data_IF_562505303412
#
_entry.id   IF_562505303412
#
_cell.length_a   1.000
_cell.length_b   1.000
_cell.length_c   1.000
_cell.angle_alpha   90.00
_cell.angle_beta   90.00
_cell.angle_gamma   90.00
#
_symmetry.space_group_name_H-M   'P 1'
#
loop_
_entity.id
_entity.type
_entity.pdbx_description
1 polymer ?
#
# COMPACT_ATOMS: atom_id res chain seq x y z
N UNK A 1 26.25 21.55 -3.52
CA UNK A 1 24.95 20.01 -2.61
C UNK A 1 23.71 20.00 -3.29
N UNK A 2 23.34 20.19 -4.77
CA UNK A 2 22.55 20.01 -5.09
C UNK A 2 21.77 19.13 -6.29
N UNK A 3 22.83 17.61 -6.47
CA UNK A 3 22.56 16.56 -7.26
C UNK A 3 21.92 16.10 -6.94
N UNK A 4 21.25 15.15 -5.74
CA UNK A 4 20.60 14.16 -5.43
C UNK A 4 19.19 14.41 -5.52
N UNK A 5 18.21 15.86 -5.38
CA UNK A 5 17.20 15.81 -5.49
C UNK A 5 16.33 15.57 -6.65
N UNK A 6 16.95 15.70 -8.30
CA UNK A 6 17.15 15.70 -9.15
C UNK A 6 16.72 14.26 -9.73
N UNK A 7 17.20 13.56 -9.35
CA UNK A 7 17.70 11.87 -9.63
C UNK A 7 17.07 10.91 -9.03
N UNK A 8 16.31 11.64 -7.76
CA UNK A 8 14.92 10.73 -6.91
C UNK A 8 13.55 11.28 -7.70
N UNK A 9 13.52 12.38 -7.98
CA UNK A 9 12.03 12.81 -8.72
C UNK A 9 11.80 12.23 -10.19
N UNK A 10 13.21 11.70 -10.99
CA UNK A 10 12.97 11.14 -12.18
C UNK A 10 12.70 9.57 -11.82
N UNK A 11 13.25 8.74 -10.75
CA UNK A 11 13.04 7.61 -10.33
C UNK A 11 11.59 7.18 -9.48
N UNK A 12 11.08 8.24 -9.06
CA UNK A 12 10.26 7.83 -8.32
C UNK A 12 8.84 8.13 -9.75
N UNK A 13 8.65 8.85 -10.71
CA UNK A 13 7.82 9.26 -11.84
C UNK A 13 8.19 8.10 -12.61
N UNK A 14 9.38 7.34 -12.89
CA UNK A 14 9.65 5.87 -13.39
C UNK A 14 8.62 5.04 -12.98
N UNK A 15 8.86 4.60 -11.30
CA UNK A 15 8.38 3.96 -11.10
C UNK A 15 6.55 3.78 -10.84
N UNK A 16 6.18 5.05 -10.72
CA UNK A 16 4.80 5.41 -10.74
C UNK A 16 3.99 4.96 -11.76
N UNK A 17 4.44 5.75 -12.99
CA UNK A 17 4.39 5.08 -14.44
C UNK A 17 4.34 3.33 -14.96
N UNK A 18 5.15 2.73 -14.27
CA UNK A 18 5.06 1.19 -14.28
C UNK A 18 4.05 0.90 -13.49
N UNK A 19 4.04 1.28 -12.11
CA UNK A 19 2.46 0.72 -11.85
C UNK A 19 1.22 0.89 -12.23
N UNK A 20 1.18 1.99 -12.92
CA UNK A 20 0.13 2.27 -13.41
C UNK A 20 -0.18 1.56 -14.73
N UNK A 21 1.19 1.04 -15.70
CA UNK A 21 0.86 0.19 -16.23
C UNK A 21 0.70 -1.17 -16.24
N UNK A 22 0.68 -1.64 -14.96
CA UNK A 22 -0.37 -2.73 -14.39
C UNK A 22 -1.61 -2.84 -14.68
N UNK A 23 -2.09 -2.05 -14.16
CA UNK A 23 -3.53 -1.56 -14.32
C UNK A 23 -4.55 -1.47 -15.18
N UNK A 24 -3.69 -1.50 -16.22
CA UNK A 24 -4.14 -1.57 -17.61
C UNK A 24 -4.90 -3.10 -18.06
N UNK A 25 -4.13 -3.83 -17.45
CA UNK A 25 -3.80 -5.64 -17.37
C UNK A 25 -5.69 -6.29 -17.36
N UNK A 26 -6.20 -5.07 -16.31
CA UNK A 26 -7.31 -5.56 -15.70
C UNK A 26 -7.08 -6.16 -14.30
N UNK A 27 -8.44 -6.28 -13.52
CA UNK A 27 -8.42 -6.79 -12.61
C UNK A 27 -8.40 -7.86 -12.85
N UNK A 28 -7.79 -8.97 -12.06
CA UNK A 28 -8.25 -10.52 -11.61
C UNK A 28 -8.06 -11.01 -10.18
N UNK A 29 -9.21 -11.23 -9.41
CA UNK A 29 -9.23 -11.33 -8.66
C UNK A 29 -8.98 -13.19 -7.95
N UNK A 30 -7.66 -13.17 -7.62
CA UNK A 30 -7.22 -14.56 -6.81
C UNK A 30 -6.36 -13.73 -6.05
N UNK A 31 -6.22 -14.27 -4.51
CA UNK A 31 -5.46 -14.59 -3.66
C UNK A 31 -4.28 -15.44 -3.58
N UNK A 32 -4.47 -16.18 -4.52
CA UNK A 32 -2.99 -17.30 -4.72
C UNK A 32 -1.55 -16.33 -4.74
N UNK A 33 -1.76 -15.12 -5.97
CA UNK A 33 -0.70 -14.70 -6.14
C UNK A 33 0.15 -13.80 -4.62
N UNK A 34 -0.92 -13.02 -4.04
CA UNK A 34 -0.37 -12.20 -3.20
C UNK A 34 -0.13 -13.37 -1.59
N UNK A 35 -0.79 -13.76 -1.31
CA UNK A 35 -0.43 -15.00 -0.45
C UNK A 35 0.90 -15.47 -1.12
N UNK A 36 1.18 -16.02 -1.99
CA UNK A 36 2.98 -16.52 -2.16
C UNK A 36 3.75 -15.15 -1.89
N UNK A 37 3.69 -13.61 -2.49
CA UNK A 37 4.43 -13.06 -2.25
C UNK A 37 4.48 -12.51 -1.29
N UNK A 38 3.52 -12.50 -0.08
CA UNK A 38 3.87 -12.09 1.42
C UNK A 38 4.35 -12.94 2.11
N UNK A 39 3.92 -14.34 1.87
CA UNK A 39 5.27 -15.56 2.17
C UNK A 39 6.60 -15.45 2.51
N UNK A 40 7.01 -14.92 1.26
CA UNK A 40 8.49 -14.57 0.68
C UNK A 40 8.89 -13.25 1.40
N UNK A 41 7.87 -12.42 1.61
CA UNK A 41 8.02 -11.02 2.42
C UNK A 41 8.17 -11.07 3.56
N UNK A 42 8.13 -12.05 4.22
CA UNK A 42 8.31 -12.93 5.63
C UNK A 42 6.75 -12.75 6.28
N UNK A 43 5.75 -12.24 5.55
CA UNK A 43 4.46 -12.17 5.87
C UNK A 43 4.29 -10.45 7.17
N UNK A 44 4.52 -9.59 6.18
CA UNK A 44 4.59 -8.19 7.12
C UNK A 44 3.24 -7.72 7.45
N UNK A 45 2.33 -8.39 6.80
CA UNK A 45 0.66 -8.38 7.63
C UNK A 45 0.56 -9.04 8.96
N UNK A 46 1.33 -9.74 9.40
CA UNK A 46 1.33 -10.45 10.60
C UNK A 46 1.69 -9.62 12.23
N UNK A 47 2.54 -8.69 11.48
CA UNK A 47 2.76 -8.02 12.80
C UNK A 47 2.41 -6.85 12.89
N UNK A 48 1.01 -6.52 12.58
CA UNK A 48 0.27 -5.77 13.38
C UNK A 48 -1.09 -6.31 13.15
N UNK A 49 -1.80 -5.63 13.83
CA UNK A 49 -3.80 -5.79 14.01
C UNK A 49 -4.23 -4.90 12.81
N UNK A 50 -5.19 -5.24 12.43
CA UNK A 50 -5.86 -4.73 11.17
C UNK A 50 -7.18 -4.80 11.68
N UNK A 51 -7.94 -3.38 10.96
CA UNK A 51 -9.24 -3.08 10.41
C UNK A 51 -9.61 -3.09 8.93
N UNK A 52 -10.56 -4.10 8.74
CA UNK A 52 -10.72 -3.92 7.40
C UNK A 52 -11.89 -3.53 7.28
N UNK A 53 -11.87 -2.24 5.97
CA UNK A 53 -13.12 -1.97 6.18
C UNK A 53 -13.44 -1.87 4.48
N UNK A 54 -14.66 -3.03 4.68
CA UNK A 54 -15.32 -3.27 3.05
C UNK A 54 -16.69 -2.48 2.98
N UNK A 55 -17.00 -2.29 1.50
CA UNK A 55 -18.59 -1.60 1.45
C UNK A 55 -18.25 -0.63 -0.36
N UNK A 56 -19.67 -0.67 -0.26
CA UNK A 56 -19.91 0.12 -1.80
C UNK A 56 -19.53 1.58 -1.76
N UNK A 57 -19.59 2.87 -0.27
CA UNK A 57 -19.65 3.86 -0.20
C UNK A 57 -19.17 3.95 1.58
N UNK A 58 -18.52 5.31 1.28
CA UNK A 58 -18.40 5.85 2.70
C UNK A 58 -16.62 5.20 3.50
N UNK A 59 -16.43 4.20 2.71
CA UNK A 59 -14.98 3.43 2.95
C UNK A 59 -13.62 4.25 3.32
N UNK A 60 -13.59 5.46 2.67
CA UNK A 60 -12.54 6.29 3.37
C UNK A 60 -12.58 6.81 3.93
N UNK A 61 -13.93 7.22 4.38
CA UNK A 61 -14.27 8.13 5.37
C UNK A 61 -14.44 7.66 6.65
N UNK A 62 -14.69 6.27 6.34
CA UNK A 62 -14.57 5.59 7.75
C UNK A 62 -13.07 5.02 8.18
N UNK A 63 -12.53 4.80 7.21
CA UNK A 63 -11.24 4.33 7.19
C UNK A 63 -10.03 5.85 8.16
N UNK A 64 -10.85 7.17 7.57
CA UNK A 64 -10.30 8.08 7.97
C UNK A 64 -10.62 8.48 9.36
N UNK A 65 -11.84 8.32 9.96
CA UNK A 65 -12.40 8.20 10.90
C UNK A 65 -12.01 7.52 12.21
N UNK A 66 -11.97 6.47 11.89
CA UNK A 66 -10.96 4.83 12.38
C UNK A 66 -9.63 5.53 12.51
N UNK A 67 -8.75 5.64 11.97
CA UNK A 67 -7.41 5.91 12.24
C UNK A 67 -7.06 7.09 13.03
N UNK A 68 -8.39 8.45 12.87
CA UNK A 68 -8.23 9.38 14.00
C UNK A 68 -8.70 9.07 15.30
N UNK A 69 -9.56 8.15 15.41
CA UNK A 69 -10.06 7.58 16.98
C UNK A 69 -8.27 6.39 17.47
N UNK A 70 -8.49 5.57 16.69
CA UNK A 70 -6.62 4.94 17.47
C UNK A 70 -5.67 5.84 17.57
N UNK A 71 -5.19 6.49 16.59
CA UNK A 71 -4.16 7.93 17.42
C UNK A 71 -4.72 8.58 18.26
N UNK A 72 -5.77 8.77 18.44
CA UNK A 72 -6.20 9.44 20.05
C UNK A 72 -6.29 8.83 21.19
N UNK A 73 -6.52 7.70 20.87
CA UNK A 73 -6.31 6.15 21.92
C UNK A 73 -4.70 6.34 22.00
N UNK A 74 -3.63 6.75 21.43
CA UNK A 74 -2.32 6.09 21.57
C UNK A 74 -1.62 5.40 20.55
N UNK A 75 -2.08 5.42 19.43
CA UNK A 75 -2.08 3.78 18.93
C UNK A 75 -1.28 4.66 17.55
N UNK A 76 0.25 3.58 17.06
CA UNK A 76 0.49 3.66 16.21
C UNK A 76 -0.08 3.26 14.87
N UNK A 77 -0.82 4.19 14.06
CA UNK A 77 -1.54 3.93 13.00
C UNK A 77 -0.94 3.75 11.44
N UNK A 78 -0.95 2.81 10.38
CA UNK A 78 -1.04 3.03 9.17
C UNK A 78 -2.44 2.64 8.49
N UNK A 79 -2.47 3.50 7.79
CA UNK A 79 -3.87 3.41 7.12
C UNK A 79 -3.60 3.26 5.69
N UNK A 80 -3.94 2.19 4.41
CA UNK A 80 -4.39 2.16 3.54
C UNK A 80 -5.73 1.89 2.90
N UNK A 81 -5.73 3.42 1.53
CA UNK A 81 -7.16 3.71 1.41
C UNK A 81 -6.51 3.68 -0.67
N UNK A 82 -7.90 3.60 -1.12
CA UNK A 82 -8.04 3.21 -2.48
C UNK A 82 -9.10 3.78 -3.06
N UNK A 83 -9.10 4.96 -4.34
CA UNK A 83 -8.53 5.32 -5.10
C UNK A 83 -7.45 6.75 -4.71
N UNK A 84 -6.48 7.23 -4.79
CA UNK A 84 -6.27 8.51 -4.30
C UNK A 84 -6.81 9.71 -5.31
N UNK A 85 -6.55 10.96 -4.78
CA UNK A 85 -6.91 12.23 -5.36
C UNK A 85 -6.03 13.32 -6.14
N UNK A 86 -4.89 12.89 -5.50
CA UNK A 86 -4.02 13.93 -6.17
C UNK A 86 -2.79 13.17 -6.39
N UNK A 87 -1.76 12.19 -5.35
CA UNK A 87 -0.71 11.51 -5.61
C UNK A 87 -1.05 10.38 -5.21
N UNK A 88 0.18 9.28 -6.07
CA UNK A 88 -0.18 7.88 -5.24
C UNK A 88 0.17 7.81 -3.48
N UNK A 89 0.92 8.59 -3.47
CA UNK A 89 1.67 8.72 -1.67
C UNK A 89 0.09 8.89 -0.34
N UNK A 90 -0.92 9.30 -1.15
CA UNK A 90 -2.30 9.36 0.24
C UNK A 90 -2.41 7.87 -0.15
N UNK A 91 -2.24 6.92 -1.14
CA UNK A 91 -2.88 5.56 -0.69
C UNK A 91 -1.96 4.97 0.56
N UNK A 92 -1.10 5.36 0.84
CA UNK A 92 -0.47 4.77 2.21
C UNK A 92 0.25 6.37 3.15
N UNK A 93 -0.61 6.16 4.36
CA UNK A 93 -0.04 7.25 4.97
C UNK A 93 -0.03 6.46 6.85
N UNK A 94 1.09 6.48 7.40
CA UNK A 94 0.98 6.78 8.85
C UNK A 94 1.45 7.52 9.49
N UNK A 95 0.93 7.09 10.77
CA UNK A 95 0.16 8.32 11.29
C UNK A 95 -0.08 10.06 11.18
N UNK A 96 -0.49 9.99 10.07
CA UNK A 96 -0.73 10.81 9.35
C UNK A 96 -0.13 12.16 8.31
N UNK A 97 1.11 11.06 8.00
CA UNK A 97 2.06 11.19 7.09
C UNK A 97 2.19 10.43 6.13
N UNK A 98 2.29 10.97 4.40
CA UNK A 98 1.99 9.93 3.81
C UNK A 98 3.62 9.67 3.48
N UNK A 99 3.64 8.68 3.20
CA UNK A 99 5.10 7.71 2.52
C UNK A 99 5.55 8.74 1.70
N UNK A 100 6.84 8.55 1.86
CA UNK A 100 7.80 9.55 0.50
C UNK A 100 7.91 8.52 -0.49
N UNK A 101 8.45 9.58 -1.18
CA UNK A 101 8.95 9.42 -2.88
C UNK A 101 9.93 8.22 -3.18
N UNK A 102 10.67 7.74 -1.88
CA UNK A 102 12.35 7.53 -1.65
C UNK A 102 11.96 6.06 -1.60
N UNK A 103 10.49 6.19 -0.25
CA UNK A 103 10.35 4.61 0.36
C UNK A 103 9.31 4.06 -0.41
N UNK A 104 8.45 5.00 -1.85
CA UNK A 104 7.83 4.57 -2.73
C UNK A 104 8.74 4.07 -3.44
N UNK A 105 9.77 4.04 -4.12
CA UNK A 105 10.83 3.58 -4.57
C UNK A 105 11.50 2.35 -4.41
N UNK A 106 11.81 2.62 -2.78
CA UNK A 106 12.51 1.62 -2.47
C UNK A 106 11.43 0.00 -2.40
N UNK A 107 10.15 0.20 -1.73
CA UNK A 107 9.69 -0.42 -1.53
C UNK A 107 9.14 -1.13 -3.33
N UNK A 108 8.68 -0.45 -3.89
CA UNK A 108 8.58 -1.09 -5.38
C UNK A 108 9.90 -2.00 -5.59
N UNK A 109 11.20 -1.40 -5.58
CA UNK A 109 12.43 -2.34 -6.09
C UNK A 109 12.12 -3.57 -5.24
N UNK A 110 11.96 -3.62 -3.83
CA UNK A 110 11.97 -4.87 -3.46
C UNK A 110 10.54 -6.08 -3.62
N UNK A 111 9.36 -5.27 -4.13
CA UNK A 111 8.54 -6.43 -4.93
C UNK A 111 8.79 -6.83 -6.17
N UNK A 112 9.36 -5.61 -6.89
CA UNK A 112 9.52 -5.97 -8.32
C UNK A 112 10.25 -6.91 -9.34
N UNK A 113 10.74 -7.63 -8.85
CA UNK A 113 11.32 -8.90 -8.98
C UNK A 113 10.94 -10.16 -9.25
N UNK A 114 9.51 -10.02 -8.49
CA UNK A 114 8.36 -11.20 -8.18
C UNK A 114 7.24 -10.51 -9.58
N UNK A 115 7.11 -9.32 -9.63
CA UNK A 115 5.23 -8.77 -10.47
C UNK A 115 5.57 -9.99 -11.54
N UNK A 116 6.36 -10.00 -12.96
CA UNK A 116 6.08 -10.85 -13.54
C UNK A 116 6.15 -12.32 -13.70
N UNK A 117 7.20 -12.69 -13.03
CA UNK A 117 6.70 -14.17 -12.38
C UNK A 117 5.64 -14.54 -11.62
N UNK A 118 5.14 -13.76 -11.01
CA UNK A 118 3.88 -14.41 -10.15
C UNK A 118 2.96 -13.42 -10.68
N UNK A 119 2.49 -13.00 -12.01
CA UNK A 119 1.77 -11.95 -12.78
C UNK A 119 0.80 -11.55 -11.95
N UNK A 120 1.78 -10.11 -10.92
CA UNK A 120 0.56 -9.72 -9.95
C UNK A 120 0.62 -8.58 -10.92
N UNK A 121 -0.92 -8.40 -10.19
CA UNK A 121 -1.98 -6.86 -10.64
C UNK A 121 -1.22 -5.68 -9.96
N UNK A 122 -1.76 -4.78 -10.36
CA UNK A 122 -1.25 -3.33 -9.62
C UNK A 122 -1.90 -3.44 -8.53
N UNK A 123 -3.11 -3.76 -7.76
CA UNK A 123 -3.47 -3.72 -6.45
C UNK A 123 -2.76 -4.97 -5.94
N UNK A 124 -2.49 -5.46 -5.71
CA UNK A 124 -1.50 -6.81 -5.30
C UNK A 124 0.09 -5.91 -4.65
N UNK A 125 0.42 -5.71 -5.75
CA UNK A 125 1.60 -5.18 -5.78
C UNK A 125 1.63 -3.69 -4.79
N UNK A 126 0.03 -2.91 -4.75
CA UNK A 126 0.70 -1.56 -3.61
C UNK A 126 0.43 -1.89 -2.31
N UNK A 127 -0.82 -3.19 -2.11
CA UNK A 127 -0.93 -3.71 -0.72
C UNK A 127 -0.06 -4.28 0.21
N UNK A 128 1.25 -5.38 -1.31
CA UNK A 128 2.51 -5.48 -0.56
C UNK A 128 3.26 -4.71 0.07
N UNK A 129 3.34 -3.20 -0.75
CA UNK A 129 4.24 -2.29 -0.13
C UNK A 129 3.69 -1.67 1.13
N UNK A 130 2.49 -1.33 1.41
CA UNK A 130 1.50 -0.99 2.03
C UNK A 130 2.03 -2.01 3.61
N UNK A 131 1.77 -2.79 3.46
CA UNK A 131 2.37 -3.96 4.27
C UNK A 131 3.47 -4.12 4.70
N UNK A 132 4.69 -4.21 4.05
CA UNK A 132 5.68 -4.30 4.07
C UNK A 132 6.21 -2.57 5.01
N UNK A 133 5.32 -1.40 4.88
CA UNK A 133 5.68 -0.26 5.27
C UNK A 133 5.37 0.17 6.57
N UNK A 134 3.89 -0.44 6.49
CA UNK A 134 3.76 -0.75 7.91
C UNK A 134 4.35 -1.55 8.92
N UNK A 135 4.90 -2.88 8.66
CA UNK A 135 5.50 -3.52 9.29
C UNK A 135 6.70 -2.88 10.00
N UNK A 136 7.65 -2.38 8.97
CA UNK A 136 8.89 -1.32 8.76
C UNK A 136 8.52 -0.45 9.98
N UNK A 137 7.58 0.18 9.89
CA UNK A 137 7.15 1.55 11.10
C UNK A 137 6.98 1.27 12.03
N UNK A 138 6.65 -0.05 12.59
CA UNK A 138 6.24 -0.93 13.65
C UNK A 138 4.71 -0.33 13.94
N UNK A 139 3.59 -0.33 12.80
CA UNK A 139 2.59 0.30 13.41
C UNK A 139 1.78 -0.82 13.78
N UNK A 140 0.86 -0.44 15.27
CA UNK A 140 0.11 -1.21 15.90
C UNK A 140 -1.54 -1.58 15.61
N UNK A 141 -1.74 -0.75 14.34
CA UNK A 141 -2.97 -0.92 13.63
C UNK A 141 -2.68 -0.47 12.08
N UNK A 142 -3.42 -1.37 11.61
CA UNK A 142 -3.49 -1.38 9.99
C UNK A 142 -4.94 -0.98 9.84
N UNK A 143 -5.24 0.19 9.15
CA UNK A 143 -6.59 0.48 8.57
C UNK A 143 -6.71 0.51 7.69
N UNK A 144 -6.99 -0.63 6.62
CA UNK A 144 -6.77 -1.10 5.29
C UNK A 144 -8.51 -0.99 4.56
N UNK A 145 -8.39 -0.43 3.24
CA UNK A 145 -10.03 -0.06 2.97
C UNK A 145 -9.19 -1.30 1.79
N UNK A 146 -11.01 -1.89 1.29
CA UNK A 146 -10.91 -2.75 -0.02
C UNK A 146 -10.76 -2.20 -1.44
N UNK A 147 -9.97 -2.17 -1.87
CA UNK A 147 -9.90 -1.67 -3.67
C UNK A 147 -11.39 -2.17 -3.86
N UNK A 148 -11.56 -3.56 -4.20
CA UNK A 148 -13.20 -3.67 -4.75
C UNK A 148 -13.99 -5.14 -4.18
N UNK A 149 -14.75 -5.03 -3.21
CA UNK A 149 -15.62 -5.77 -2.65
C UNK A 149 -15.18 -6.52 -1.65
N UNK A 150 -14.43 -7.88 -1.61
CA UNK A 150 -13.03 -7.72 0.27
C UNK A 150 -12.92 -9.05 0.08
N UNK A 151 -14.12 -10.17 -0.56
CA UNK A 151 -13.81 -11.37 -0.48
C UNK A 151 -12.19 -12.69 -1.26
N UNK A 152 -11.83 -11.38 -2.62
CA UNK A 152 -11.10 -11.89 -3.41
C UNK A 152 -9.72 -10.46 -3.69
N UNK A 153 -10.41 -9.73 -2.85
CA UNK A 153 -9.47 -8.38 -2.78
C UNK A 153 -7.85 -8.66 -1.87
N UNK A 154 -6.81 -7.73 -2.73
CA UNK A 154 -5.41 -8.02 -2.36
C UNK A 154 -5.38 -8.18 -1.06
#
# INVERSE_FOLDING_TARGET
MKRHHHNSRNEYDRTISYLYSLERKGMDLDLGRIRRLMKELGNPERTFKSVHVAGTNGKGSVCAMLASLLKEAGFKVGVYTSPHLVSFNERIVVDGEQISNDDVVRLFKIVRPRINELKLTFFEVVTAMAFVYFAEKKVDYAVVETGLGGRLDA
#
